data_IF_123536637273
#
_entry.id   IF_123536637273
#
_cell.length_a   1.000
_cell.length_b   1.000
_cell.length_c   1.000
_cell.angle_alpha   90.00
_cell.angle_beta   90.00
_cell.angle_gamma   90.00
#
_symmetry.space_group_name_H-M   'P 1'
#
loop_
_entity.id
_entity.type
_entity.pdbx_description
1 polymer ?
#
# COMPACT_ATOMS: atom_id res chain seq x y z
N UNK A 1 -12.90 -33.54 15.05
CA UNK A 1 -12.35 -32.75 14.52
C UNK A 1 -12.70 -32.00 14.27
N UNK A 2 -12.44 -30.57 14.13
CA UNK A 2 -12.77 -29.07 13.92
C UNK A 2 -12.29 -28.71 13.04
N UNK A 3 -12.73 -28.40 11.90
CA UNK A 3 -12.79 -28.17 10.28
C UNK A 3 -12.59 -26.76 11.18
N UNK A 4 -11.36 -26.36 11.26
CA UNK A 4 -10.46 -24.90 11.09
C UNK A 4 -10.93 -24.61 9.62
N UNK A 5 -11.86 -23.90 9.36
CA UNK A 5 -12.70 -23.45 7.97
C UNK A 5 -11.65 -22.22 7.61
N UNK A 6 -10.29 -22.43 7.25
CA UNK A 6 -9.61 -21.10 6.50
C UNK A 6 -10.76 -20.58 5.69
N UNK A 7 -10.28 -18.62 6.13
CA UNK A 7 -11.95 -18.35 5.30
C UNK A 7 -11.80 -18.45 3.92
N UNK A 8 -13.03 -18.34 3.62
CA UNK A 8 -13.40 -19.24 2.24
C UNK A 8 -12.28 -18.45 1.58
N UNK A 9 -11.50 -19.18 0.01
CA UNK A 9 -10.91 -18.34 -0.83
C UNK A 9 -11.28 -17.15 -1.55
N UNK A 10 -10.63 -16.05 -0.55
CA UNK A 10 -11.03 -14.66 -1.50
C UNK A 10 -10.19 -14.10 -2.94
N UNK A 11 -8.93 -14.83 -2.85
CA UNK A 11 -7.87 -14.32 -4.02
C UNK A 11 -6.73 -15.40 -4.14
N UNK A 12 -5.77 -15.77 -5.07
CA UNK A 12 -4.91 -16.35 -4.96
C UNK A 12 -3.85 -16.20 -4.03
N UNK A 13 -2.93 -17.41 -3.26
CA UNK A 13 -2.00 -17.28 -2.52
C UNK A 13 -0.80 -15.88 -3.07
N UNK A 14 -1.02 -16.06 -4.57
CA UNK A 14 0.07 -15.01 -5.48
C UNK A 14 -0.17 -13.90 -5.27
N UNK A 15 -1.62 -13.39 -5.37
CA UNK A 15 -2.24 -12.20 -5.62
C UNK A 15 -1.87 -11.48 -3.88
N UNK A 16 -2.36 -12.29 -3.03
CA UNK A 16 -2.25 -12.09 -1.17
C UNK A 16 -1.12 -11.53 -1.33
N UNK A 17 0.15 -12.47 -1.55
CA UNK A 17 2.12 -12.30 -1.24
C UNK A 17 2.33 -10.76 -2.28
N UNK A 18 1.71 -10.45 -3.15
CA UNK A 18 1.95 -9.17 -3.87
C UNK A 18 1.33 -8.03 -3.23
N UNK A 19 -0.15 -7.84 -3.16
CA UNK A 19 -0.30 -6.87 -2.16
C UNK A 19 0.44 -6.76 -1.08
N UNK A 20 1.01 -7.66 0.30
CA UNK A 20 1.49 -7.66 0.93
C UNK A 20 2.72 -7.08 0.84
N UNK A 21 4.17 -7.85 0.23
CA UNK A 21 4.53 -7.07 -0.28
C UNK A 21 4.62 -5.34 -0.93
N UNK A 22 3.86 -5.13 -1.53
CA UNK A 22 3.87 -3.57 -2.22
C UNK A 22 3.07 -2.68 -0.54
N UNK A 23 2.20 -3.66 0.08
CA UNK A 23 1.85 -2.92 1.11
C UNK A 23 3.15 -2.45 2.39
N UNK A 24 3.97 -3.62 2.27
CA UNK A 24 5.31 -3.07 3.55
C UNK A 24 5.99 -2.31 2.53
N UNK A 25 6.02 -2.42 1.05
CA UNK A 25 6.57 -1.00 0.44
C UNK A 25 6.57 0.06 0.41
N UNK A 26 5.17 0.35 0.82
CA UNK A 26 4.25 1.71 1.39
C UNK A 26 4.46 2.12 2.58
N UNK A 27 4.19 0.85 3.41
CA UNK A 27 4.52 1.04 4.93
C UNK A 27 6.06 1.59 5.69
N UNK A 28 6.93 1.47 4.52
CA UNK A 28 8.56 1.82 4.42
C UNK A 28 9.06 3.26 3.77
N UNK A 29 7.97 3.83 3.42
CA UNK A 29 8.44 5.26 3.07
C UNK A 29 8.16 5.99 3.53
N UNK A 30 7.41 6.22 5.31
CA UNK A 30 7.64 7.02 5.90
C UNK A 30 8.76 6.78 6.76
N UNK A 31 9.58 6.10 6.94
CA UNK A 31 10.83 5.74 7.04
C UNK A 31 12.23 6.91 6.02
N UNK A 32 11.29 7.09 5.30
CA UNK A 32 12.60 8.05 4.16
C UNK A 32 12.39 9.27 4.93
N UNK A 33 13.80 10.02 4.89
CA UNK A 33 14.07 10.97 5.87
C UNK A 33 13.66 12.64 5.00
N UNK A 34 12.83 12.47 3.61
CA UNK A 34 12.77 13.77 2.55
C UNK A 34 11.50 13.22 2.26
N UNK A 35 10.66 13.86 2.87
CA UNK A 35 9.12 14.14 2.64
C UNK A 35 8.39 14.11 1.39
N UNK A 36 9.37 14.60 0.54
CA UNK A 36 8.85 14.64 -1.22
C UNK A 36 9.22 13.20 -1.82
N UNK A 37 10.51 13.07 -1.21
CA UNK A 37 10.30 11.15 -2.09
C UNK A 37 9.64 10.33 -1.54
N UNK A 38 9.84 10.63 -0.20
CA UNK A 38 8.88 9.54 0.73
C UNK A 38 6.96 9.55 -0.23
N UNK A 39 6.83 10.89 -0.50
CA UNK A 39 5.28 10.48 -1.20
C UNK A 39 5.76 10.45 -2.82
N UNK A 40 6.77 10.58 -3.55
CA UNK A 40 6.76 10.16 -5.01
C UNK A 40 7.21 8.27 -4.97
N UNK A 41 8.01 8.07 -4.33
CA UNK A 41 8.25 6.22 -3.84
C UNK A 41 6.76 6.41 -3.63
N UNK A 42 6.10 6.22 -2.35
CA UNK A 42 4.81 5.82 -2.49
C UNK A 42 3.53 5.58 -3.77
N UNK A 43 3.48 6.80 -4.46
CA UNK A 43 2.57 6.96 -5.04
C UNK A 43 3.29 6.12 -6.73
N UNK A 44 4.30 5.96 -6.85
CA UNK A 44 4.66 4.99 -7.52
C UNK A 44 4.54 3.43 -7.18
N UNK A 45 5.13 3.18 -6.21
CA UNK A 45 4.67 2.00 -5.79
C UNK A 45 3.25 1.49 -5.72
N UNK A 46 2.08 2.70 -5.55
CA UNK A 46 0.68 2.29 -5.34
C UNK A 46 0.49 2.03 -6.85
N UNK A 47 0.78 3.02 -7.81
CA UNK A 47 0.83 3.17 -9.24
C UNK A 47 1.07 1.52 -9.74
N UNK A 48 1.92 1.11 -9.39
CA UNK A 48 2.26 0.01 -10.18
C UNK A 48 1.49 -1.52 -9.57
N UNK A 49 1.32 -1.35 -8.29
CA UNK A 49 0.17 -2.24 -7.40
C UNK A 49 -0.94 -2.39 -8.15
N UNK A 50 -1.79 -1.40 -8.78
CA UNK A 50 -3.17 -0.97 -9.04
C UNK A 50 -2.54 -1.37 -10.92
N UNK A 51 -1.83 -1.31 -11.36
CA UNK A 51 -1.58 -1.81 -12.38
C UNK A 51 -0.99 -3.31 -12.74
N UNK A 52 -0.46 -4.37 -11.70
CA UNK A 52 -0.19 -5.47 -11.35
C UNK A 52 -1.58 -6.29 -11.20
N UNK A 53 -2.37 -5.51 -10.12
CA UNK A 53 -3.65 -6.27 -10.17
C UNK A 53 -4.66 -6.12 -11.07
N UNK A 54 -4.60 -4.76 -12.07
CA UNK A 54 -5.21 -4.75 -13.28
C UNK A 54 -5.18 -6.24 -14.48
N UNK A 55 -3.55 -6.01 -14.22
CA UNK A 55 -3.05 -7.38 -15.36
C UNK A 55 -3.81 -8.77 -15.30
N UNK A 56 -3.45 -8.86 -13.73
CA UNK A 56 -4.06 -10.48 -12.79
C UNK A 56 -5.73 -10.84 -13.42
N UNK A 57 -6.20 -9.32 -13.66
CA UNK A 57 -7.72 -9.87 -14.09
C UNK A 57 -8.13 -9.47 -15.62
N UNK A 58 -6.83 -9.63 -16.71
CA UNK A 58 -6.75 -9.65 -17.95
C UNK A 58 -7.28 -8.35 -18.34
N UNK A 59 -6.69 -7.13 -17.28
CA UNK A 59 -6.91 -5.66 -17.62
C UNK A 59 -5.84 -4.96 -17.94
N UNK A 60 -5.25 -4.43 -18.99
CA UNK A 60 -4.22 -3.63 -19.02
C UNK A 60 -4.57 -2.43 -18.53
N UNK A 61 -4.57 -1.98 -17.30
CA UNK A 61 -5.15 -0.31 -17.00
C UNK A 61 -4.68 0.47 -17.39
N UNK A 62 -5.46 1.46 -18.14
CA UNK A 62 -4.39 2.57 -19.14
C UNK A 62 -4.43 3.33 -17.58
N UNK A 63 -2.69 3.82 -18.52
CA UNK A 63 -2.08 4.87 -17.21
C UNK A 63 -2.96 5.89 -16.52
N UNK A 64 -4.13 6.51 -17.29
CA UNK A 64 -5.01 7.62 -16.93
C UNK A 64 -5.72 7.17 -15.85
N UNK A 65 -6.55 5.60 -15.48
CA UNK A 65 -6.96 4.84 -14.84
C UNK A 65 -6.39 4.62 -13.71
N UNK A 66 -5.12 3.82 -14.06
CA UNK A 66 -4.08 3.65 -12.42
C UNK A 66 -4.10 4.93 -11.61
N UNK A 67 -4.05 6.49 -12.52
CA UNK A 67 -3.77 7.43 -11.93
C UNK A 67 -4.89 8.20 -11.34
N UNK A 68 -6.03 7.97 -11.69
CA UNK A 68 -7.47 7.97 -11.28
C UNK A 68 -7.71 6.94 -9.84
N UNK A 69 -7.32 5.88 -9.91
CA UNK A 69 -7.39 5.10 -8.74
C UNK A 69 -6.67 5.48 -7.88
N UNK A 70 -5.30 5.64 -7.97
CA UNK A 70 -4.12 5.90 -6.94
C UNK A 70 -4.71 7.13 -6.16
N UNK A 71 -5.20 8.24 -6.79
CA UNK A 71 -5.70 9.78 -6.66
C UNK A 71 -4.74 10.52 -6.93
N UNK A 72 -3.70 10.00 -7.82
CA UNK A 72 -2.76 11.51 -7.79
C UNK A 72 -3.51 12.16 -8.96
N UNK A 73 -4.26 13.37 -8.33
CA UNK A 73 -4.72 14.24 -8.65
C UNK A 73 -3.07 15.17 -9.35
N UNK A 74 -3.19 15.41 -10.51
CA UNK A 74 -2.15 16.29 -11.65
C UNK A 74 -2.65 17.94 -10.57
N UNK A 75 -1.86 18.52 -11.04
CA UNK A 75 -1.35 20.11 -10.58
C UNK A 75 -1.81 20.72 -8.73
N UNK A 76 -0.06 21.18 -8.91
CA UNK A 76 -0.35 22.33 -7.77
C UNK A 76 1.19 22.01 -7.36
N UNK A 77 1.35 20.72 -6.46
CA UNK A 77 2.43 20.45 -5.26
C UNK A 77 3.55 20.54 -5.55
N UNK A 78 4.05 19.97 -7.00
CA UNK A 78 5.99 20.90 -7.13
C UNK A 78 5.56 21.59 -7.66
N UNK A 79 5.03 22.71 -8.29
CA UNK A 79 5.09 24.16 -8.32
C UNK A 79 5.23 24.80 -6.86
N UNK A 80 4.79 24.68 -6.21
CA UNK A 80 4.84 25.04 -4.86
C UNK A 80 6.04 25.05 -3.72
N UNK A 81 6.65 24.29 -4.08
CA UNK A 81 7.92 23.76 -3.31
C UNK A 81 9.28 24.29 -3.86
N UNK A 82 9.30 25.52 -4.40
CA UNK A 82 10.56 26.02 -4.88
C UNK A 82 10.39 27.35 -4.19
N UNK A 83 10.03 27.62 -3.40
CA UNK A 83 9.80 28.39 -2.31
C UNK A 83 9.86 28.04 -0.76
N UNK A 84 10.65 27.36 0.07
CA UNK A 84 10.09 27.19 1.65
C UNK A 84 11.06 25.95 1.85
N UNK A 85 12.58 25.80 1.44
CA UNK A 85 13.68 25.02 2.54
C UNK A 85 13.96 25.86 3.30
N UNK A 86 13.22 26.57 4.51
CA UNK A 86 13.32 27.30 5.38
C UNK A 86 14.02 25.77 6.26
N UNK A 87 15.68 25.78 6.65
CA UNK A 87 16.22 25.78 7.45
C UNK A 87 15.40 24.81 8.70
N UNK A 88 14.99 23.27 8.56
CA UNK A 88 14.70 22.73 10.07
C UNK A 88 15.54 22.12 10.32
N UNK A 89 16.63 22.14 11.61
CA UNK A 89 17.49 21.99 11.98
C UNK A 89 16.51 20.45 13.04
N UNK A 90 15.95 19.81 12.35
CA UNK A 90 15.40 18.51 12.94
C UNK A 90 15.79 17.00 13.18
N UNK A 91 16.81 17.04 12.37
CA UNK A 91 17.15 15.66 11.43
C UNK A 91 18.42 14.67 12.49
N UNK A 92 18.41 15.28 13.54
CA UNK A 92 19.54 14.62 13.94
C UNK A 92 19.56 13.56 15.52
N UNK A 93 18.45 14.75 16.35
CA UNK A 93 18.39 14.49 17.79
C UNK A 93 17.04 13.62 18.34
N UNK A 94 15.99 13.23 16.93
CA UNK A 94 15.23 13.07 18.00
C UNK A 94 15.10 10.83 17.07
N UNK A 95 16.45 10.81 16.50
CA UNK A 95 16.36 9.10 16.21
C UNK A 95 15.64 8.10 16.74
N UNK A 96 16.26 8.07 17.89
CA UNK A 96 15.63 7.11 18.80
C UNK A 96 14.49 7.24 19.54
N UNK A 97 13.73 8.16 20.02
CA UNK A 97 12.17 8.57 20.92
C UNK A 97 11.23 8.02 19.72
N UNK A 98 11.42 8.36 18.57
CA UNK A 98 9.75 8.15 17.96
C UNK A 98 9.46 6.94 16.80
N UNK A 99 10.93 5.53 17.29
CA UNK A 99 10.98 4.58 16.97
C UNK A 99 9.54 3.76 16.82
N UNK A 100 8.48 4.28 17.72
CA UNK A 100 7.39 3.23 18.26
C UNK A 100 6.47 4.25 17.35
N UNK A 101 6.59 5.57 17.33
CA UNK A 101 5.78 6.78 16.30
C UNK A 101 5.65 6.59 14.78
N UNK A 102 7.29 6.02 14.56
CA UNK A 102 7.45 5.43 12.96
C UNK A 102 6.74 4.29 12.54
N UNK A 103 6.94 3.02 13.31
CA UNK A 103 6.17 1.96 13.75
C UNK A 103 4.92 2.59 13.31
N UNK A 104 4.13 2.91 13.88
CA UNK A 104 2.72 3.21 14.08
C UNK A 104 2.81 3.48 12.82
N UNK A 105 3.33 4.82 11.84
CA UNK A 105 2.59 5.46 10.90
C UNK A 105 2.91 4.70 9.76
N UNK A 106 4.01 3.70 9.83
CA UNK A 106 4.66 2.40 8.78
C UNK A 106 3.59 1.74 8.36
N UNK A 107 2.85 1.32 9.78
CA UNK A 107 1.54 0.17 9.86
C UNK A 107 0.35 1.05 9.92
N UNK A 108 0.22 2.16 9.87
CA UNK A 108 -0.94 2.74 9.20
C UNK A 108 -1.18 2.91 8.04
N UNK A 109 0.43 3.30 7.23
CA UNK A 109 0.64 3.26 6.11
C UNK A 109 0.14 1.96 5.37
N UNK A 110 0.47 0.94 5.76
CA UNK A 110 0.69 -0.29 5.06
C UNK A 110 -0.65 -0.67 5.28
N UNK A 111 -1.21 -0.62 6.18
CA UNK A 111 -2.97 -1.20 6.38
C UNK A 111 -4.04 -0.06 5.52
N UNK A 112 -3.57 1.06 5.24
CA UNK A 112 -4.33 1.80 4.41
C UNK A 112 -3.87 1.23 2.66
N UNK A 113 -2.68 0.81 2.53
CA UNK A 113 -2.56 0.22 1.16
C UNK A 113 -3.09 -1.01 0.90
N UNK A 114 -2.73 -1.59 1.62
CA UNK A 114 -3.75 -2.84 1.79
C UNK A 114 -4.83 -3.09 1.36
N UNK A 115 -5.62 -2.42 2.32
CA UNK A 115 -7.17 -2.13 2.24
C UNK A 115 -7.62 -2.00 0.75
N UNK A 116 -6.54 -0.52 0.86
CA UNK A 116 -6.71 -0.24 -0.89
C UNK A 116 -6.67 -1.53 -1.59
N UNK A 117 -5.99 -2.06 -2.25
CA UNK A 117 -5.34 -3.06 -2.91
C UNK A 117 -6.35 -4.16 -2.41
N UNK A 118 -6.61 -4.73 -1.53
CA UNK A 118 -7.70 -5.10 -1.22
C UNK A 118 -9.80 -4.86 -2.07
N UNK A 119 -10.03 -3.87 -2.08
CA UNK A 119 -10.69 -3.48 -2.60
C UNK A 119 -10.88 -3.38 -4.26
N UNK A 120 -9.32 -2.48 -4.60
CA UNK A 120 -9.56 -2.66 -6.11
C UNK A 120 -9.62 -4.30 -6.11
N UNK A 121 -8.91 -5.20 -5.65
CA UNK A 121 -8.81 -6.50 -6.40
C UNK A 121 -10.08 -6.90 -6.42
N UNK A 122 -10.63 -6.49 -5.23
CA UNK A 122 -12.61 -7.42 -5.00
C UNK A 122 -13.51 -6.71 -6.21
N UNK A 123 -13.20 -5.32 -6.66
CA UNK A 123 -13.82 -4.56 -7.77
C UNK A 123 -13.93 -5.06 -8.87
N UNK A 124 -12.43 -5.71 -9.26
CA UNK A 124 -11.93 -6.37 -10.32
C UNK A 124 -12.65 -7.53 -10.97
N UNK A 125 -12.51 -8.34 -9.32
CA UNK A 125 -13.26 -9.81 -9.32
C UNK A 125 -14.68 -9.52 -9.39
N UNK A 126 -15.43 -8.65 -9.23
CA UNK A 126 -16.24 -8.76 -9.06
C UNK A 126 -17.11 -7.92 -10.38
N UNK A 127 -16.23 -7.45 -11.20
CA UNK A 127 -16.51 -6.43 -12.25
C UNK A 127 -16.86 -5.76 -12.38
N UNK A 128 -16.61 -4.51 -10.65
CA UNK A 128 -17.35 -3.85 -10.91
C UNK A 128 -16.91 -2.03 -11.31
N UNK A 129 -15.86 -2.55 -12.14
CA UNK A 129 -15.30 -1.79 -12.76
C UNK A 129 -14.94 -1.45 -14.29
N UNK A 130 -15.22 -0.49 -15.13
CA UNK A 130 -15.48 -0.45 -16.62
C UNK A 130 -13.88 -0.76 -16.66
N UNK A 131 -13.79 -1.66 -18.16
CA UNK A 131 -14.62 -1.93 -19.14
C UNK A 131 -15.31 -3.41 -19.10
N UNK A 132 -14.96 -3.94 -17.41
CA UNK A 132 -15.81 -5.11 -17.30
C UNK A 132 -17.38 -5.08 -16.47
N UNK A 133 -17.39 -3.53 -16.09
CA UNK A 133 -18.62 -3.38 -15.00
C UNK A 133 -18.79 -1.85 -15.60
N UNK A 134 -20.30 -1.58 -14.53
CA UNK A 134 -20.93 -0.32 -14.76
C UNK A 134 -20.37 0.88 -14.62
N UNK A 135 -19.25 0.78 -13.06
CA UNK A 135 -18.86 2.01 -12.52
C UNK A 135 -17.60 2.59 -13.16
N UNK A 136 -17.37 3.82 -13.00
CA UNK A 136 -16.01 4.33 -13.54
C UNK A 136 -15.40 4.16 -12.54
N UNK A 137 -13.62 4.36 -12.91
CA UNK A 137 -12.79 4.03 -12.09
C UNK A 137 -12.91 5.35 -10.99
N UNK A 138 -13.15 6.47 -10.97
CA UNK A 138 -13.77 7.39 -9.88
C UNK A 138 -14.12 6.98 -9.35
N UNK A 139 -15.65 6.04 -9.32
CA UNK A 139 -16.71 5.81 -8.32
C UNK A 139 -16.22 5.04 -7.57
N UNK A 140 -15.55 3.77 -8.40
CA UNK A 140 -14.49 2.72 -7.64
C UNK A 140 -13.67 3.20 -6.31
N UNK A 141 -12.92 4.26 -6.96
CA UNK A 141 -11.71 4.85 -6.23
C UNK A 141 -12.35 5.91 -4.90
N UNK A 142 -13.46 6.45 -4.82
CA UNK A 142 -14.42 7.20 -4.13
C UNK A 142 -14.88 5.99 -3.26
N UNK A 143 -15.63 4.95 -3.48
CA UNK A 143 -16.27 3.66 -2.74
C UNK A 143 -15.40 3.22 -1.82
N UNK A 144 -13.84 3.04 -2.36
CA UNK A 144 -12.65 2.02 -1.80
C UNK A 144 -12.12 3.40 -0.70
N UNK A 145 -12.17 4.54 -0.73
CA UNK A 145 -11.79 5.46 0.15
C UNK A 145 -12.73 5.34 1.50
N UNK A 146 -14.06 5.64 0.47
CA UNK A 146 -14.99 5.51 1.59
C UNK A 146 -15.11 4.24 2.85
N UNK A 147 -15.14 3.03 1.92
CA UNK A 147 -15.14 1.74 2.68
C UNK A 147 -13.86 2.22 3.47
N UNK A 148 -12.88 2.00 3.11
CA UNK A 148 -11.29 2.28 4.30
C UNK A 148 -11.95 3.16 5.13
N UNK A 149 -12.18 4.41 5.06
CA UNK A 149 -12.46 5.58 5.87
C UNK A 149 -13.23 5.09 7.13
N UNK A 150 -14.42 4.45 7.08
CA UNK A 150 -15.01 4.19 8.24
C UNK A 150 -15.09 2.83 8.29
N UNK A 151 -14.62 2.21 7.79
CA UNK A 151 -13.81 0.43 8.48
C UNK A 151 -13.08 0.69 9.60
N UNK A 152 -13.31 0.08 10.39
CA UNK A 152 -12.27 -0.37 11.49
C UNK A 152 -11.04 -1.04 11.05
N UNK A 153 -10.32 0.06 10.12
CA UNK A 153 -8.77 -0.86 10.47
C UNK A 153 -7.92 -1.15 11.22
N UNK A 154 -8.62 -1.29 12.37
CA UNK A 154 -7.75 -2.04 13.16
C UNK A 154 -6.84 -3.47 13.27
N UNK A 155 -7.82 -3.86 12.95
CA UNK A 155 -7.32 -5.43 12.80
C UNK A 155 -5.66 -5.86 11.87
N UNK A 156 -5.96 -5.16 10.69
CA UNK A 156 -4.62 -5.09 9.91
C UNK A 156 -3.73 -4.29 10.48
N UNK A 157 -3.67 -3.15 10.47
CA UNK A 157 -2.88 -1.90 11.70
C UNK A 157 -2.33 -2.77 12.79
N UNK A 158 -3.05 -3.51 13.55
CA UNK A 158 -2.50 -4.51 14.56
C UNK A 158 -1.81 -5.47 14.13
N UNK A 159 -1.69 -6.13 13.35
CA UNK A 159 -1.18 -6.97 12.52
C UNK A 159 0.34 -6.52 12.38
N UNK A 160 0.32 -5.79 11.18
CA UNK A 160 1.53 -4.71 10.84
C UNK A 160 2.29 -4.56 11.76
N UNK A 161 1.55 -3.66 12.93
CA UNK A 161 2.00 -2.81 14.25
C UNK A 161 2.93 -4.43 15.33
N UNK A 162 2.26 -5.58 14.95
CA UNK A 162 2.75 -6.84 15.81
C UNK A 162 3.69 -7.00 14.84
N UNK A 163 3.74 -7.25 13.77
CA UNK A 163 5.00 -7.56 12.67
C UNK A 163 6.41 -6.73 13.04
N UNK A 164 6.57 -5.74 12.11
CA UNK A 164 6.92 -4.36 12.64
C UNK A 164 7.64 -4.13 13.44
N UNK A 165 6.77 -4.40 14.95
CA UNK A 165 7.72 -4.27 16.19
C UNK A 165 8.46 -5.52 16.54
N UNK A 166 8.07 -6.65 16.29
CA UNK A 166 8.56 -8.04 16.28
C UNK A 166 9.31 -8.01 15.51
N UNK A 167 9.57 -7.11 14.56
CA UNK A 167 10.29 -7.44 13.34
C UNK A 167 11.64 -6.23 13.05
N UNK A 168 11.77 -5.16 13.99
CA UNK A 168 12.20 -3.81 14.20
C UNK A 168 13.70 -3.88 13.51
N UNK A 169 14.34 -4.66 13.70
CA UNK A 169 15.86 -5.09 12.88
C UNK A 169 15.85 -5.13 11.71
N UNK A 170 14.68 -5.78 11.64
CA UNK A 170 14.75 -6.36 9.93
C UNK A 170 14.11 -5.13 9.06
N UNK A 171 12.88 -4.36 9.43
CA UNK A 171 12.33 -3.58 9.17
C UNK A 171 13.30 -1.99 9.04
N UNK A 172 13.92 -2.15 10.06
CA UNK A 172 15.34 -1.38 9.85
C UNK A 172 16.10 -1.66 8.83
N UNK A 173 16.84 -2.93 8.68
CA UNK A 173 17.59 -2.89 7.06
C UNK A 173 17.12 -2.97 6.07
N UNK A 174 15.90 -3.32 6.04
CA UNK A 174 14.86 -2.81 4.78
C UNK A 174 14.76 -1.88 4.46
N UNK A 175 14.58 -0.69 5.23
CA UNK A 175 14.12 0.79 5.30
C UNK A 175 15.53 1.14 4.77
N UNK A 176 16.65 1.17 5.32
CA UNK A 176 18.09 1.69 5.21
C UNK A 176 18.66 1.04 4.14
N UNK A 177 18.86 -0.76 3.33
CA UNK A 177 18.81 -0.52 1.82
C UNK A 177 18.19 0.07 1.02
N UNK A 178 16.53 0.13 1.11
CA UNK A 178 15.31 0.86 0.26
C UNK A 178 16.20 2.26 0.28
N UNK A 179 16.47 2.84 1.57
CA UNK A 179 16.52 4.49 1.20
C UNK A 179 18.02 4.64 0.37
N UNK A 180 19.27 3.62 0.92
CA UNK A 180 20.24 3.17 0.36
C UNK A 180 20.57 3.59 -1.50
N UNK A 181 19.29 2.39 -1.75
CA UNK A 181 19.24 2.22 -3.35
C UNK A 181 18.57 3.78 -3.95
N UNK A 182 17.60 4.37 -2.98
CA UNK A 182 16.78 5.82 -3.37
C UNK A 182 17.74 6.64 -3.32
N UNK A 183 18.90 6.32 -3.21
CA UNK A 183 20.15 7.51 -3.24
C UNK A 183 20.57 7.97 -4.23
N UNK A 184 20.98 9.03 -5.43
CA UNK A 184 21.69 9.28 -6.34
C UNK A 184 22.65 8.83 -6.62
N UNK A 185 23.42 8.02 -7.38
CA UNK A 185 25.11 7.97 -7.56
C UNK A 185 25.45 9.50 -8.06
N UNK A 186 26.06 10.19 -7.83
CA UNK A 186 26.54 11.60 -7.59
C UNK A 186 25.95 12.27 -9.17
N UNK A 187 25.13 13.09 -9.39
CA UNK A 187 25.18 14.09 -10.53
C UNK A 187 23.66 13.74 -11.42
N UNK A 188 22.95 12.77 -10.71
CA UNK A 188 21.93 12.50 -11.35
C UNK A 188 20.77 12.66 -10.21
N UNK A 189 19.35 13.22 -10.83
CA UNK A 189 18.27 13.84 -9.97
C UNK A 189 17.58 12.44 -10.25
N UNK A 190 17.13 11.63 -8.85
CA UNK A 190 15.97 10.47 -8.51
C UNK A 190 14.63 10.44 -9.16
N UNK A 191 15.40 9.81 -10.86
CA UNK A 191 13.83 9.92 -11.49
C UNK A 191 12.90 8.44 -11.27
N UNK A 192 11.74 8.42 -11.73
CA UNK A 192 11.17 7.33 -11.82
C UNK A 192 11.69 6.00 -12.14
N UNK A 193 12.74 5.60 -12.87
CA UNK A 193 13.87 4.76 -13.34
C UNK A 193 14.54 4.29 -11.73
N UNK A 194 15.15 5.38 -11.11
CA UNK A 194 15.91 5.11 -9.74
C UNK A 194 14.64 4.56 -8.43
N UNK A 195 13.44 4.94 -8.62
CA UNK A 195 12.81 4.16 -7.96
C UNK A 195 12.32 2.78 -7.88
N UNK A 196 12.05 2.76 -9.48
CA UNK A 196 11.79 1.52 -9.59
C UNK A 196 12.42 0.36 -9.40
N UNK A 197 13.85 0.69 -10.15
CA UNK A 197 14.72 -0.30 -9.47
C UNK A 197 14.81 -0.68 -8.17
N UNK A 198 15.14 0.85 -7.37
CA UNK A 198 15.09 0.12 -5.36
C UNK A 198 13.98 -0.63 -5.14
N UNK A 199 12.88 -0.28 -5.73
CA UNK A 199 11.34 -1.42 -5.24
C UNK A 199 11.70 -2.56 -5.52
N UNK A 200 11.81 -2.94 -7.02
CA UNK A 200 12.26 -4.12 -7.59
C UNK A 200 13.56 -4.68 -6.71
N UNK A 201 14.80 -4.52 -7.01
CA UNK A 201 15.58 -4.94 -5.94
C UNK A 201 15.11 -5.44 -4.60
N UNK A 202 14.35 -4.55 -3.56
CA UNK A 202 13.64 -5.18 -2.47
C UNK A 202 12.48 -5.90 -2.68
N UNK A 203 12.15 -5.92 -3.75
CA UNK A 203 11.12 -7.39 -3.61
C UNK A 203 11.92 -8.56 -4.07
N UNK A 204 12.74 -8.66 -4.55
CA UNK A 204 13.59 -9.90 -4.99
C UNK A 204 14.59 -10.83 -3.95
N UNK A 205 13.34 -10.79 -2.80
CA UNK A 205 13.25 -11.94 -1.53
C UNK A 205 13.51 -11.31 0.06
N UNK A 206 13.96 -9.59 -0.21
CA UNK A 206 14.11 -9.06 0.96
C UNK A 206 12.90 -8.62 1.76
N UNK A 207 11.76 -9.13 1.01
CA UNK A 207 10.50 -8.65 2.14
C UNK A 207 10.09 -10.27 2.41
N UNK A 208 10.56 -11.22 1.73
CA UNK A 208 10.10 -12.93 2.10
C UNK A 208 9.52 -12.81 3.60
N UNK A 209 10.69 -12.61 4.11
CA UNK A 209 10.57 -12.76 5.90
C UNK A 209 9.13 -11.86 6.57
N UNK A 210 9.06 -10.77 6.39
CA UNK A 210 7.92 -10.17 6.80
C UNK A 210 6.65 -10.35 6.24
N UNK A 211 6.81 -10.63 5.05
CA UNK A 211 5.15 -11.02 3.95
C UNK A 211 5.10 -12.07 4.43
N UNK A 212 5.78 -13.18 4.76
CA UNK A 212 5.33 -15.10 5.80
C UNK A 212 5.21 -13.79 6.98
N UNK A 213 5.55 -13.65 7.91
CA UNK A 213 4.95 -13.11 8.92
C UNK A 213 3.45 -12.73 8.88
N UNK A 214 3.31 -11.32 8.24
CA UNK A 214 2.09 -11.10 7.96
C UNK A 214 0.98 -12.24 7.76
N UNK A 215 1.65 -12.50 6.29
CA UNK A 215 0.18 -13.82 6.28
C UNK A 215 -0.11 -14.91 7.03
N UNK A 216 0.49 -15.25 8.45
CA UNK A 216 0.67 -16.05 9.25
C UNK A 216 -0.31 -14.79 10.25
N UNK A 217 -0.24 -13.59 10.51
CA UNK A 217 -0.83 -12.88 11.74
C UNK A 217 -2.14 -12.39 10.50
N UNK A 218 -2.25 -12.59 9.21
CA UNK A 218 -3.66 -12.23 8.74
C UNK A 218 -4.85 -13.25 8.73
N UNK A 219 -4.09 -14.48 8.55
CA UNK A 219 -4.85 -15.43 8.77
C UNK A 219 -5.45 -15.84 10.10
N UNK A 220 -4.99 -15.52 10.66
CA UNK A 220 -6.00 -15.13 11.94
C UNK A 220 -6.81 -14.21 12.80
N UNK A 221 -6.86 -13.04 11.42
CA UNK A 221 -7.89 -12.17 11.47
C UNK A 221 -9.37 -12.83 10.91
N UNK A 222 -10.27 -12.47 12.02
CA UNK A 222 -11.70 -13.35 11.28
C UNK A 222 -12.59 -12.13 9.78
N UNK A 223 -12.44 -13.61 9.01
CA UNK A 223 -13.06 -13.45 7.66
C UNK A 223 -14.61 -12.10 7.30
N UNK A 224 -14.89 -12.43 9.07
CA UNK A 224 -15.93 -10.82 9.21
C UNK A 224 -15.89 -9.84 8.70
N UNK A 225 -14.49 -9.48 9.03
CA UNK A 225 -13.56 -8.11 8.71
C UNK A 225 -13.95 -7.80 7.39
N UNK A 226 -13.35 -8.87 6.52
CA UNK A 226 -13.43 -8.51 5.16
C UNK A 226 -14.58 -8.62 4.44
N UNK A 227 -15.91 -9.35 4.79
CA UNK A 227 -17.03 -9.36 4.43
C UNK A 227 -17.19 -7.64 4.49
N UNK A 228 -17.37 -7.16 6.03
CA UNK A 228 -17.66 -6.26 6.51
C UNK A 228 -17.29 -4.85 5.26
N UNK A 229 -15.87 -4.88 5.09
CA UNK A 229 -15.21 -3.91 4.15
C UNK A 229 -15.79 -4.36 2.65
N UNK A 230 -15.89 -5.22 2.47
CA UNK A 230 -16.95 -5.73 0.97
C UNK A 230 -18.21 -4.92 0.68
N UNK A 231 -18.92 -5.22 1.94
CA UNK A 231 -20.18 -4.92 2.25
C UNK A 231 -20.51 -3.14 2.18
N UNK A 232 -19.42 -2.71 2.71
CA UNK A 232 -19.34 -1.42 2.85
C UNK A 232 -19.02 -0.43 1.30
N UNK A 233 -17.68 -1.06 0.52
CA UNK A 233 -17.94 -0.74 -0.54
C UNK A 233 -18.76 -0.93 -1.18
N UNK A 234 -19.46 -2.46 -1.59
CA UNK A 234 -21.11 -2.59 -2.54
C UNK A 234 -21.81 -1.75 -2.10
N UNK A 235 -22.02 -0.94 -1.15
CA UNK A 235 -23.23 -0.10 -0.46
C UNK A 235 -23.36 1.18 -0.80
N UNK A 236 -21.50 1.77 -1.26
CA UNK A 236 -21.24 2.73 -1.41
C UNK A 236 -21.56 2.95 -3.10
N UNK A 237 -21.22 1.76 -3.66
CA UNK A 237 -20.87 1.65 -5.17
C UNK A 237 -22.31 1.63 -5.49
N UNK A 238 -23.68 1.45 -4.39
CA UNK A 238 -25.13 1.32 -4.76
C UNK A 238 -25.32 0.04 -5.22
N UNK A 239 -24.59 -1.14 -5.41
CA UNK A 239 -24.71 -2.41 -5.30
C UNK A 239 -25.64 -3.25 -4.53
N UNK A 240 -27.09 -3.35 -5.28
CA UNK A 240 -27.67 -4.48 -4.60
C UNK A 240 -27.04 -6.12 -4.63
N UNK A 241 -26.64 -6.84 -3.72
CA UNK A 241 -26.22 -7.97 -3.83
C UNK A 241 -27.89 -9.07 -4.48
N UNK A 242 -27.05 -9.41 -5.36
CA UNK A 242 -28.05 -10.46 -6.15
C UNK A 242 -27.77 -11.92 -5.47
#
# INVERSE_FOLDING_TARGET
MVETASAPGIWSDETKQIILAHAVLVGLTPLIPIPILDDFVKDYVERRLAGEIGRRHGHALPEETVRILVGAEDEGLFKTIAVGIVKLPFSLVFRKLFVVLEIKRASDEASRAFHYAYLLDYALRMRRMTPAGERTPREVRSAIVGACKEARLSPMTTAFSAVFAGSKDLVGQLAKSFIGKLRPKSGDSIGREGVASAVEATNEGALGPIVSRLTESMNAIPGRHFRALEERFDSLLGVRRS
#
